data_IF_565945012889
#
_entry.id   IF_565945012889
#
_cell.length_a   1.000
_cell.length_b   1.000
_cell.length_c   1.000
_cell.angle_alpha   90.00
_cell.angle_beta   90.00
_cell.angle_gamma   90.00
#
_symmetry.space_group_name_H-M   'P 1'
#
loop_
_entity.id
_entity.type
_entity.pdbx_description
1 polymer ?
#
# COMPACT_ATOMS: atom_id res chain seq x y z
N UNK A 1 2.62 13.60 -19.66
CA UNK A 1 2.23 13.41 -17.93
C UNK A 1 2.21 12.37 -17.18
N UNK A 2 1.96 12.46 -15.76
CA UNK A 2 2.07 11.06 -14.83
C UNK A 2 1.44 9.86 -15.57
N UNK A 3 -0.37 10.22 -15.75
CA UNK A 3 -1.03 9.96 -16.33
C UNK A 3 -1.30 8.62 -17.87
N UNK A 4 -0.29 9.46 -18.77
CA UNK A 4 0.19 8.83 -19.86
C UNK A 4 1.12 7.78 -19.93
N UNK A 5 1.82 8.05 -18.98
CA UNK A 5 3.22 6.86 -18.97
C UNK A 5 2.90 6.00 -18.03
N UNK A 6 1.61 6.01 -16.82
CA UNK A 6 0.95 4.69 -16.11
C UNK A 6 -0.23 4.83 -16.00
N UNK A 7 -0.61 4.33 -17.37
CA UNK A 7 -2.47 3.84 -17.35
C UNK A 7 -2.91 3.04 -16.66
N UNK A 8 -2.22 2.18 -16.34
CA UNK A 8 -2.34 0.96 -14.86
C UNK A 8 -3.05 1.75 -14.03
N UNK A 9 -2.47 2.89 -13.42
CA UNK A 9 -3.00 3.12 -12.13
C UNK A 9 -4.53 3.99 -12.12
N UNK A 10 -5.11 3.62 -13.42
CA UNK A 10 -6.79 3.59 -13.78
C UNK A 10 -7.32 2.44 -13.09
N UNK A 11 -6.47 1.53 -12.57
CA UNK A 11 -7.24 0.15 -11.91
C UNK A 11 -6.66 0.34 -10.36
N UNK A 12 -5.99 1.52 -9.87
CA UNK A 12 -5.77 1.74 -8.45
C UNK A 12 -6.58 3.00 -8.01
N UNK A 13 -6.49 2.60 -6.49
CA UNK A 13 -7.15 3.73 -5.29
C UNK A 13 -7.11 4.83 -6.07
N UNK A 14 -7.04 5.78 -6.25
CA UNK A 14 -6.83 7.39 -6.39
C UNK A 14 -5.76 7.98 -7.93
N UNK A 15 -5.82 6.56 -8.53
CA UNK A 15 -4.95 6.95 -9.72
C UNK A 15 -3.57 7.49 -9.57
N UNK A 16 -2.77 6.37 -8.39
CA UNK A 16 -1.26 6.36 -7.92
C UNK A 16 -1.10 4.77 -7.45
N UNK A 17 0.33 4.88 -7.58
CA UNK A 17 0.92 3.39 -6.99
C UNK A 17 2.06 4.16 -6.19
N UNK A 18 2.30 3.61 -4.92
CA UNK A 18 3.61 4.09 -4.03
C UNK A 18 4.71 3.38 -4.25
N UNK A 19 4.56 2.17 -5.12
CA UNK A 19 5.56 1.00 -5.75
C UNK A 19 6.05 1.37 -6.96
N UNK A 20 5.68 2.78 -7.67
CA UNK A 20 6.05 2.53 -8.65
C UNK A 20 6.17 4.26 -8.91
N UNK A 21 6.17 4.90 -10.14
CA UNK A 21 6.40 6.48 -10.13
C UNK A 21 5.44 7.27 -9.19
N UNK A 22 4.29 6.83 -9.07
CA UNK A 22 3.20 7.79 -7.96
C UNK A 22 3.90 7.98 -7.08
N UNK A 23 5.22 7.49 -6.42
CA UNK A 23 5.89 8.20 -5.03
C UNK A 23 6.48 9.45 -5.27
N UNK A 24 7.03 9.59 -6.66
CA UNK A 24 7.46 11.31 -6.86
C UNK A 24 6.11 12.14 -6.66
N UNK A 25 4.86 11.90 -6.23
CA UNK A 25 4.15 12.55 -6.23
C UNK A 25 3.52 13.42 -4.84
N UNK A 26 4.31 12.67 -3.63
CA UNK A 26 4.23 12.92 -2.35
C UNK A 26 5.28 13.65 -1.56
N UNK A 27 4.99 14.58 -1.02
CA UNK A 27 6.25 15.49 -0.51
C UNK A 27 6.19 14.51 1.03
N UNK A 28 5.52 14.15 1.52
CA UNK A 28 5.50 12.97 3.45
C UNK A 28 4.32 12.15 3.06
N UNK A 29 4.42 11.28 3.64
CA UNK A 29 3.25 10.31 3.72
C UNK A 29 3.46 9.81 5.35
N UNK A 30 2.29 9.65 6.41
CA UNK A 30 2.40 9.63 7.21
C UNK A 30 1.63 8.23 7.80
N UNK A 31 2.50 7.21 7.71
CA UNK A 31 1.25 6.06 8.05
C UNK A 31 2.46 4.90 7.82
N UNK A 32 2.06 3.65 8.44
CA UNK A 32 2.98 2.00 8.43
C UNK A 32 2.84 1.90 6.03
N UNK A 33 3.76 2.05 5.85
CA UNK A 33 4.10 1.86 4.77
C UNK A 33 3.11 0.51 3.35
N UNK A 34 2.87 -0.48 4.91
CA UNK A 34 1.92 -1.46 3.99
C UNK A 34 0.42 -1.53 3.96
N UNK A 35 0.38 -0.37 5.19
CA UNK A 35 -1.02 -0.12 5.59
C UNK A 35 -1.14 0.83 4.10
N UNK A 36 -0.56 1.76 3.79
CA UNK A 36 -0.62 2.68 2.31
C UNK A 36 -1.02 1.58 1.35
N UNK A 37 -0.04 0.38 1.49
CA UNK A 37 -0.71 -0.46 0.12
C UNK A 37 -1.64 -1.61 0.03
N UNK A 38 -2.70 -0.89 1.49
CA UNK A 38 -4.07 -1.67 1.66
C UNK A 38 -4.28 -3.15 2.67
N UNK A 39 -2.98 -3.05 3.03
CA UNK A 39 -2.60 -4.66 4.36
C UNK A 39 -2.06 -4.00 5.16
N UNK A 40 -2.49 -3.31 6.33
CA UNK A 40 -1.32 -3.77 7.51
C UNK A 40 -0.65 -4.82 7.79
N UNK A 41 0.70 -5.34 7.39
CA UNK A 41 1.01 -6.64 7.55
C UNK A 41 1.06 -6.57 8.53
N UNK A 42 1.87 -5.72 9.85
CA UNK A 42 2.23 -6.18 11.09
C UNK A 42 1.04 -6.47 12.28
N UNK A 43 -0.36 -5.31 11.97
CA UNK A 43 -1.41 -6.23 11.99
C UNK A 43 -1.90 -7.29 11.82
N UNK A 44 -2.48 -7.45 10.80
CA UNK A 44 -2.76 -8.87 10.30
C UNK A 44 -1.78 -9.93 10.85
N UNK A 45 -0.70 -9.84 10.92
CA UNK A 45 0.09 -10.95 11.24
C UNK A 45 -0.21 -10.85 12.84
N UNK A 46 -0.32 -10.01 13.93
CA UNK A 46 -0.80 -10.27 15.13
C UNK A 46 -2.01 -10.92 15.27
N UNK A 47 -2.78 -10.16 14.08
CA UNK A 47 -4.81 -10.80 14.06
C UNK A 47 -4.70 -12.45 13.80
N UNK A 48 -3.79 -12.79 13.40
CA UNK A 48 -3.33 -14.36 12.10
C UNK A 48 -2.98 -15.05 13.49
N UNK A 49 -1.74 -14.61 14.48
CA UNK A 49 -1.98 -15.52 15.59
C UNK A 49 -3.05 -15.48 16.72
N UNK A 50 -3.52 -14.28 16.69
CA UNK A 50 -4.51 -14.44 17.53
C UNK A 50 -5.24 -15.38 17.46
N UNK A 51 -5.85 -15.43 16.14
CA UNK A 51 -6.84 -17.03 15.14
C UNK A 51 -5.98 -17.89 15.83
N UNK A 52 -4.92 -18.23 16.09
CA UNK A 52 -4.34 -19.41 15.38
C UNK A 52 -3.78 -20.04 14.61
N UNK A 53 -3.57 -18.47 13.03
CA UNK A 53 -3.65 -19.55 12.13
C UNK A 53 -2.17 -18.98 11.58
N UNK A 54 -1.11 -18.47 12.55
CA UNK A 54 -0.03 -18.27 12.07
C UNK A 54 0.54 -18.86 13.54
N UNK A 55 2.21 -19.90 13.47
CA UNK A 55 2.80 -19.97 14.99
C UNK A 55 3.31 -18.64 15.24
N UNK A 56 3.37 -18.20 16.82
CA UNK A 56 4.22 -16.98 17.45
C UNK A 56 4.92 -16.86 16.95
#
# INVERSE_FOLDING_TARGET
GYLERNPQVLASVACYELEGEGVQLFERIDADFFAVLGLPMVGLLAALRDHGALAP
#
